data_IF_956073087527
#
_entry.id   IF_956073087527
#
_cell.length_a   1.000
_cell.length_b   1.000
_cell.length_c   1.000
_cell.angle_alpha   90.00
_cell.angle_beta   90.00
_cell.angle_gamma   90.00
#
_symmetry.space_group_name_H-M   'P 1'
#
loop_
_entity.id
_entity.type
_entity.pdbx_description
1 polymer ?
#
# COMPACT_ATOMS: atom_id res chain seq x y z
N UNK A 1 -7.48 -34.43 2.50
CA UNK A 1 -7.53 -33.53 3.47
C UNK A 1 -7.67 -31.97 2.72
N UNK A 2 -8.83 -31.63 2.88
CA UNK A 2 -9.06 -30.03 2.20
C UNK A 2 -9.59 -29.69 3.67
N UNK A 3 -8.45 -28.60 4.09
CA UNK A 3 -8.59 -27.94 5.09
C UNK A 3 -9.52 -26.89 4.86
N UNK A 4 -11.12 -26.69 4.90
CA UNK A 4 -12.06 -25.40 4.64
C UNK A 4 -11.21 -23.81 4.80
N UNK A 5 -11.63 -22.97 3.73
CA UNK A 5 -11.73 -21.82 3.50
C UNK A 5 -12.40 -21.33 5.15
N UNK A 6 -11.56 -20.27 6.01
CA UNK A 6 -12.52 -19.52 6.82
C UNK A 6 -11.79 -18.00 6.42
N UNK A 7 -12.97 -17.36 5.69
CA UNK A 7 -13.15 -16.09 5.55
C UNK A 7 -12.53 -14.98 6.80
N UNK A 8 -11.66 -14.48 6.89
CA UNK A 8 -10.85 -13.72 8.10
C UNK A 8 -12.50 -12.18 7.47
N UNK A 9 -13.14 -12.62 7.42
CA UNK A 9 -14.42 -11.18 7.46
C UNK A 9 -14.04 -9.85 8.86
N UNK A 10 -12.99 -9.02 8.15
CA UNK A 10 -12.54 -8.32 9.23
C UNK A 10 -12.52 -7.32 8.08
N UNK A 11 -12.91 -6.27 8.16
CA UNK A 11 -12.44 -4.72 7.37
C UNK A 11 -11.68 -3.61 7.18
N UNK A 12 -10.64 -4.74 7.55
CA UNK A 12 -9.49 -4.73 7.33
C UNK A 12 -8.81 -3.65 6.36
N UNK A 13 -8.45 -2.50 6.10
CA UNK A 13 -7.92 -2.23 4.39
C UNK A 13 -6.14 -3.13 4.19
N UNK A 14 -6.70 -3.91 3.16
CA UNK A 14 -5.64 -4.27 2.85
C UNK A 14 -4.29 -3.17 2.02
N UNK A 15 -3.19 -3.70 2.47
CA UNK A 15 -2.29 -3.22 1.80
C UNK A 15 -1.90 -3.39 0.65
N UNK A 16 -2.69 -2.22 -0.76
CA UNK A 16 -2.12 -2.49 -2.19
C UNK A 16 -0.48 -2.91 -2.34
N UNK A 17 0.38 -3.04 -1.46
CA UNK A 17 1.90 -3.36 -2.18
C UNK A 17 2.24 -4.98 -1.67
N UNK A 18 1.60 -4.66 -0.53
CA UNK A 18 2.04 -6.61 0.79
C UNK A 18 0.46 -7.61 -0.05
N UNK A 19 -0.73 -6.98 0.14
CA UNK A 19 -1.60 -7.70 -0.14
C UNK A 19 -2.21 -8.10 1.53
N UNK A 20 -1.59 -7.92 2.43
CA UNK A 20 -1.70 -7.93 3.86
C UNK A 20 -2.34 -6.85 4.21
N UNK A 21 -3.27 -7.41 5.79
CA UNK A 21 -4.35 -6.54 6.08
C UNK A 21 -3.38 -5.68 7.22
N UNK A 22 -3.45 -4.45 6.91
CA UNK A 22 -2.86 -3.07 7.80
C UNK A 22 -3.30 -3.41 8.85
N UNK A 23 -2.29 -3.78 10.07
CA UNK A 23 -2.39 -3.96 11.32
C UNK A 23 -1.43 -2.36 12.26
N UNK A 24 -1.06 -1.55 10.88
CA UNK A 24 -0.19 -0.40 11.92
C UNK A 24 -1.14 0.45 12.18
N UNK A 25 -0.47 1.28 13.35
CA UNK A 25 -1.21 2.40 14.13
C UNK A 25 -1.75 3.52 13.03
N UNK A 26 -0.37 3.79 11.76
CA UNK A 26 -1.25 4.79 11.03
C UNK A 26 -1.36 4.04 9.72
N UNK A 27 -2.30 3.91 9.03
CA UNK A 27 -2.69 3.69 7.70
C UNK A 27 -2.52 4.95 6.52
N UNK A 28 -1.99 4.91 5.29
CA UNK A 28 -1.81 5.89 4.47
C UNK A 28 -2.87 5.60 3.60
N UNK A 29 -3.78 6.70 2.89
CA UNK A 29 -4.86 6.25 1.90
C UNK A 29 -4.18 7.12 0.63
N UNK A 30 -3.83 6.63 -0.48
CA UNK A 30 -3.55 7.11 -1.82
C UNK A 30 -4.41 6.84 -2.88
N UNK A 31 -4.83 7.32 -3.96
CA UNK A 31 -5.71 7.30 -4.71
C UNK A 31 -6.91 6.38 -4.30
N UNK A 32 -7.38 6.38 -3.02
CA UNK A 32 -8.49 5.25 -2.50
C UNK A 32 -7.97 4.04 -2.17
N UNK A 33 -6.68 3.88 -2.40
CA UNK A 33 -6.16 2.49 -1.74
C UNK A 33 -5.34 2.59 -0.68
N UNK A 34 -4.90 2.24 0.25
CA UNK A 34 -4.70 1.59 1.82
C UNK A 34 -3.23 1.33 1.68
N UNK A 35 -2.14 1.70 2.25
CA UNK A 35 -0.84 1.40 2.31
C UNK A 35 -0.46 1.25 4.11
N UNK A 36 0.74 0.72 4.01
CA UNK A 36 1.39 0.30 5.27
C UNK A 36 2.68 2.01 5.12
N UNK A 37 3.04 2.61 6.41
CA UNK A 37 4.08 3.48 6.37
C UNK A 37 5.07 3.04 5.63
N UNK A 38 5.22 1.70 5.74
CA UNK A 38 6.36 1.03 5.49
C UNK A 38 6.27 0.77 3.78
N UNK A 39 5.26 0.27 3.27
CA UNK A 39 4.59 0.00 2.09
C UNK A 39 4.60 1.00 1.07
N UNK A 40 4.30 2.40 1.46
CA UNK A 40 4.34 3.76 0.48
C UNK A 40 5.52 3.78 0.17
N UNK A 41 6.46 3.32 -0.31
CA UNK A 41 7.70 3.90 -1.22
C UNK A 41 7.50 3.51 -2.92
N UNK A 42 8.73 4.42 -3.31
CA UNK A 42 8.32 4.21 -5.00
C UNK A 42 8.92 3.40 -5.22
N UNK A 43 8.26 2.46 -6.44
CA UNK A 43 8.79 1.39 -7.16
C UNK A 43 10.23 1.99 -7.60
N UNK A 44 10.62 2.87 -8.01
CA UNK A 44 12.23 3.19 -8.96
C UNK A 44 13.12 3.17 -7.64
N UNK A 45 12.95 4.73 -6.90
CA UNK A 45 14.25 4.92 -5.95
C UNK A 45 13.82 4.36 -4.62
N UNK A 46 12.73 3.32 -4.45
CA UNK A 46 12.59 2.92 -3.04
C UNK A 46 12.53 4.07 -2.05
N UNK A 47 12.32 5.10 -2.04
CA UNK A 47 12.34 6.73 -1.74
C UNK A 47 10.51 6.59 -0.34
N UNK A 48 10.50 6.63 0.69
CA UNK A 48 9.52 6.65 1.36
C UNK A 48 8.55 7.55 0.84
N UNK A 49 7.56 7.42 0.62
CA UNK A 49 6.95 8.39 0.15
C UNK A 49 5.12 8.95 1.25
N UNK A 50 5.49 8.54 2.40
CA UNK A 50 5.02 8.40 3.95
C UNK A 50 5.01 10.36 4.10
N UNK A 51 6.39 10.57 3.88
CA UNK A 51 6.58 11.80 3.96
C UNK A 51 6.32 12.69 3.10
N UNK A 52 6.11 12.34 1.96
CA UNK A 52 6.24 13.35 0.30
C UNK A 52 4.72 14.06 0.18
N UNK A 53 4.62 14.90 -0.07
CA UNK A 53 3.03 16.21 -0.26
C UNK A 53 2.50 15.29 -1.40
N UNK A 54 3.04 14.30 -2.35
CA UNK A 54 2.96 14.18 -3.84
C UNK A 54 3.16 12.66 -3.96
N UNK A 55 2.36 11.31 -4.23
CA UNK A 55 2.71 10.74 -4.78
C UNK A 55 1.95 10.07 -5.53
N UNK A 56 2.11 9.21 -6.81
CA UNK A 56 1.28 8.72 -8.23
C UNK A 56 1.37 7.57 -8.26
N UNK A 57 0.15 6.65 -8.29
CA UNK A 57 -0.03 5.30 -8.61
C UNK A 57 -0.21 5.37 -10.13
N UNK A 58 0.66 4.33 -10.58
CA UNK A 58 0.50 3.95 -12.27
C UNK A 58 0.55 2.14 -12.11
N UNK A 59 -0.26 1.39 -13.27
CA UNK A 59 -0.44 0.15 -12.57
C UNK A 59 0.26 -0.86 -11.80
N UNK A 60 -0.67 -0.46 -10.66
CA UNK A 60 -0.73 -1.12 -9.21
C UNK A 60 0.78 -0.55 -8.60
N UNK A 61 2.01 0.46 -9.49
CA UNK A 61 2.71 1.02 -8.64
C UNK A 61 3.10 2.17 -8.09
N UNK A 62 3.65 2.45 -7.20
CA UNK A 62 3.60 3.47 -6.62
C UNK A 62 4.76 4.09 -6.95
N UNK A 63 4.37 5.85 -7.11
CA UNK A 63 6.32 6.27 -7.66
C UNK A 63 6.25 7.59 -6.70
N UNK A 64 7.08 8.26 -7.29
CA UNK A 64 7.69 9.50 -6.31
C UNK A 64 7.21 10.83 -7.76
N UNK A 65 7.67 11.94 -7.35
CA UNK A 65 7.40 12.97 -8.34
C UNK A 65 7.60 12.98 -9.53
N UNK A 66 9.58 12.57 -9.01
CA UNK A 66 10.89 12.61 -9.81
C UNK A 66 10.58 11.38 -10.68
N UNK A 67 10.19 10.30 -10.35
CA UNK A 67 9.87 8.81 -11.22
C UNK A 67 9.61 8.98 -12.31
N UNK A 68 8.01 9.55 -11.71
CA UNK A 68 6.52 9.86 -12.71
C UNK A 68 6.62 10.75 -13.47
N UNK A 69 7.55 11.43 -13.57
CA UNK A 69 7.69 12.45 -14.70
C UNK A 69 8.41 12.36 -15.65
#
# INVERSE_FOLDING_TARGET
>A
RQCCREITRTEHRLCAACSEPITDKYLLQVNGRSWHSHCLRCCVCQLALDRQPSCFIKDDSIYCKTDYA
#
